data_IF_574183881481
#
_entry.id   IF_574183881481
#
_cell.length_a   1.000
_cell.length_b   1.000
_cell.length_c   1.000
_cell.angle_alpha   90.00
_cell.angle_beta   90.00
_cell.angle_gamma   90.00
#
_symmetry.space_group_name_H-M   'P 1'
#
loop_
_entity.id
_entity.type
_entity.pdbx_description
1 polymer ?
#
# COMPACT_ATOMS: atom_id res chain seq x y z
N UNK A 1 22.44 25.13 -3.50
CA UNK A 1 21.55 23.96 -3.02
C UNK A 1 20.75 23.79 -3.77
N UNK A 2 21.09 22.37 -4.45
CA UNK A 2 20.11 21.35 -5.42
C UNK A 2 18.81 21.40 -5.18
N UNK A 3 18.00 21.73 -6.16
CA UNK A 3 16.35 21.67 -5.62
C UNK A 3 15.91 20.43 -5.46
N UNK A 4 15.47 19.77 -4.78
CA UNK A 4 15.33 18.13 -4.84
C UNK A 4 14.42 17.96 -6.13
N UNK A 5 14.93 17.10 -7.28
CA UNK A 5 14.50 16.63 -7.76
C UNK A 5 12.86 16.05 -7.60
N UNK A 6 12.05 16.43 -8.79
CA UNK A 6 10.24 16.24 -7.79
C UNK A 6 10.19 14.95 -9.02
N UNK A 7 9.18 14.31 -8.97
CA UNK A 7 8.50 12.98 -8.91
C UNK A 7 8.25 12.89 -10.72
N UNK A 8 7.97 14.20 -11.18
CA UNK A 8 7.71 14.35 -12.57
C UNK A 8 9.18 13.90 -13.59
N UNK A 9 9.74 14.30 -13.18
CA UNK A 9 11.07 13.97 -13.99
C UNK A 9 11.25 12.53 -13.96
N UNK A 10 11.19 11.24 -13.32
CA UNK A 10 10.92 9.84 -13.05
C UNK A 10 9.93 9.79 -13.66
N UNK A 11 8.53 9.85 -13.02
CA UNK A 11 7.08 9.81 -14.33
C UNK A 11 7.27 10.53 -15.62
N UNK A 12 7.69 10.21 -16.77
CA UNK A 12 8.07 11.55 -18.35
C UNK A 12 6.41 11.33 -18.36
N UNK A 13 5.75 10.08 -18.71
CA UNK A 13 4.66 10.60 -18.78
C UNK A 13 3.20 10.54 -18.28
N UNK A 14 3.91 11.00 -16.78
CA UNK A 14 2.43 11.51 -15.89
C UNK A 14 1.55 12.53 -16.48
N UNK A 15 0.46 12.40 -16.39
CA UNK A 15 -0.73 13.27 -16.97
C UNK A 15 -0.13 14.96 -15.80
N UNK A 16 0.00 15.61 -17.02
CA UNK A 16 -0.28 17.11 -16.17
C UNK A 16 -1.57 17.40 -15.46
N UNK A 17 -2.65 16.85 -15.40
CA UNK A 17 -3.25 16.83 -14.53
C UNK A 17 -3.80 16.16 -13.04
N UNK A 18 -2.56 14.94 -13.12
CA UNK A 18 -2.34 14.14 -11.94
C UNK A 18 -0.85 15.05 -11.04
N UNK A 19 0.32 15.70 -11.91
CA UNK A 19 0.84 16.35 -11.48
C UNK A 19 0.33 17.71 -10.72
N UNK A 20 -0.56 18.49 -11.51
CA UNK A 20 -1.38 19.72 -10.56
C UNK A 20 -1.53 19.09 -9.68
N UNK A 21 -2.74 17.87 -9.64
CA UNK A 21 -3.23 17.84 -8.33
C UNK A 21 -2.72 17.72 -7.28
N UNK A 22 -1.70 16.20 -7.57
CA UNK A 22 -0.81 15.87 -6.88
C UNK A 22 -0.16 17.24 -5.68
N UNK A 23 0.71 18.31 -6.51
CA UNK A 23 1.40 19.03 -6.03
C UNK A 23 0.37 20.50 -5.18
N UNK A 24 -0.64 20.79 -5.28
CA UNK A 24 -2.12 21.20 -4.66
C UNK A 24 -2.30 20.58 -3.73
N UNK A 25 -2.67 19.50 -3.56
CA UNK A 25 -3.03 18.74 -2.34
C UNK A 25 -1.79 18.87 -1.72
N UNK A 26 -0.49 18.47 -1.89
CA UNK A 26 0.83 18.19 -0.98
C UNK A 26 1.02 19.70 -0.09
N UNK A 27 0.86 20.50 -1.31
CA UNK A 27 1.29 22.01 -0.57
C UNK A 27 0.45 22.32 0.18
N UNK A 28 -1.11 21.93 -0.20
CA UNK A 28 -2.37 22.52 0.69
C UNK A 28 -2.10 22.03 2.23
N UNK A 29 -1.48 20.76 2.50
CA UNK A 29 -1.66 20.36 3.84
C UNK A 29 0.05 20.57 4.08
N UNK A 30 0.96 21.63 3.47
CA UNK A 30 2.47 21.71 4.53
C UNK A 30 3.41 20.81 3.81
N UNK A 31 3.04 19.76 3.12
CA UNK A 31 4.37 18.70 2.85
C UNK A 31 5.00 19.32 1.46
N UNK A 32 6.30 19.06 1.76
CA UNK A 32 7.09 19.14 -0.16
C UNK A 32 7.25 17.57 -0.51
N UNK A 33 6.63 17.62 -1.52
CA UNK A 33 6.16 16.13 -2.13
C UNK A 33 7.36 16.26 -2.79
N UNK A 34 8.47 16.87 -3.25
CA UNK A 34 9.74 16.34 -3.64
C UNK A 34 10.80 15.68 -2.66
N UNK A 35 10.78 16.59 -1.39
CA UNK A 35 11.87 16.32 -0.12
C UNK A 35 11.63 14.66 -0.16
N UNK A 36 10.12 14.92 0.61
CA UNK A 36 9.74 13.64 0.50
C UNK A 36 9.40 12.00 -0.23
N UNK A 37 9.07 12.44 -1.33
CA UNK A 37 9.51 11.19 -2.83
C UNK A 37 11.13 11.67 -2.36
N UNK A 38 12.02 11.81 -2.56
CA UNK A 38 13.63 11.84 -2.43
C UNK A 38 14.15 11.30 -0.76
N UNK A 39 13.75 11.23 0.21
CA UNK A 39 14.18 10.60 1.02
C UNK A 39 12.87 9.24 1.69
N UNK A 40 12.05 9.26 0.70
CA UNK A 40 11.71 7.84 0.62
C UNK A 40 11.92 6.79 -0.70
N UNK A 41 11.36 6.97 -1.77
CA UNK A 41 10.97 6.74 -3.18
C UNK A 41 12.93 6.65 -3.54
N UNK A 42 13.09 7.60 -3.98
CA UNK A 42 14.79 8.01 -4.63
C UNK A 42 15.75 6.98 -3.45
N UNK A 43 15.48 6.75 -2.24
CA UNK A 43 16.62 6.50 -1.40
C UNK A 43 16.37 4.72 -1.40
N UNK A 44 14.73 4.56 -1.85
CA UNK A 44 15.19 2.76 -1.89
C UNK A 44 15.71 1.79 -2.01
N UNK A 45 16.33 0.97 -1.66
CA UNK A 45 17.18 -0.19 -1.82
C UNK A 45 17.21 -0.73 -3.47
N UNK A 46 17.81 -0.47 -4.20
CA UNK A 46 17.45 -0.73 -5.62
C UNK A 46 16.49 -0.04 -6.20
N UNK A 47 16.17 1.19 -6.18
CA UNK A 47 15.63 2.39 -6.90
C UNK A 47 16.23 2.11 -8.30
N UNK A 48 15.05 1.88 -9.24
CA UNK A 48 15.64 2.16 -10.46
C UNK A 48 14.41 2.91 -10.98
N UNK A 49 14.89 3.84 -12.28
CA UNK A 49 14.58 5.14 -12.98
C UNK A 49 13.57 4.07 -13.74
N UNK A 50 12.87 4.70 -14.37
CA UNK A 50 11.93 4.09 -15.67
C UNK A 50 13.17 4.60 -16.95
N UNK A 51 13.52 3.74 -17.65
CA UNK A 51 13.97 3.99 -19.11
C UNK A 51 13.56 4.68 -19.48
N UNK A 52 14.85 5.31 -20.38
CA UNK A 52 14.30 6.86 -21.44
C UNK A 52 13.29 6.04 -22.25
N UNK A 53 11.88 6.41 -22.90
CA UNK A 53 11.65 5.97 -23.66
C UNK A 53 11.01 7.22 -24.31
N UNK A 54 10.64 6.80 -26.02
CA UNK A 54 10.27 8.37 -26.59
C UNK A 54 8.37 8.07 -25.75
N UNK A 55 8.06 9.63 -25.80
CA UNK A 55 6.68 9.57 -24.98
C UNK A 55 5.58 9.04 -25.78
N UNK A 56 4.92 8.33 -25.27
CA UNK A 56 3.87 7.76 -25.21
C UNK A 56 2.45 8.94 -25.34
N UNK A 57 1.71 8.26 -26.26
CA UNK A 57 -0.11 9.30 -25.56
C UNK A 57 -0.96 8.58 -24.58
N UNK A 58 -0.37 7.73 -23.67
CA UNK A 58 -1.04 6.70 -22.62
C UNK A 58 -0.21 7.05 -21.28
N UNK A 59 -0.74 8.00 -20.40
CA UNK A 59 -0.21 8.63 -19.50
C UNK A 59 -0.36 7.39 -17.90
N UNK A 60 -0.92 6.34 -18.57
CA UNK A 60 -2.30 5.48 -17.11
C UNK A 60 -1.04 4.55 -16.52
N UNK A 61 -0.11 4.06 -16.87
CA UNK A 61 1.12 3.53 -16.44
C UNK A 61 1.91 4.29 -15.82
N UNK A 62 2.00 5.19 -16.28
CA UNK A 62 3.10 6.54 -15.46
C UNK A 62 2.46 6.68 -14.18
N UNK A 63 1.08 7.17 -14.31
CA UNK A 63 0.33 7.86 -13.27
C UNK A 63 0.21 6.49 -12.22
N UNK A 64 -0.72 5.60 -12.55
CA UNK A 64 -0.49 4.66 -11.50
C UNK A 64 0.87 4.24 -11.01
N UNK A 65 2.10 3.82 -11.34
CA UNK A 65 3.53 3.91 -11.13
C UNK A 65 3.32 5.41 -9.89
N UNK A 66 3.13 6.43 -10.20
CA UNK A 66 3.29 7.82 -9.51
C UNK A 66 2.39 6.91 -7.94
N UNK A 67 1.18 7.19 -8.14
CA UNK A 67 0.43 6.54 -7.17
C UNK A 67 0.78 5.60 -6.21
N UNK A 68 0.96 4.43 -6.66
CA UNK A 68 1.90 3.11 -6.36
C UNK A 68 3.11 4.04 -5.02
N UNK A 69 3.55 4.57 -5.29
CA UNK A 69 5.09 5.45 -5.10
C UNK A 69 4.17 6.51 -4.13
N UNK A 70 2.81 6.83 -3.91
CA UNK A 70 2.67 7.75 -3.03
C UNK A 70 1.88 6.86 -1.55
N UNK A 71 1.67 5.92 -2.23
CA UNK A 71 1.10 4.76 -1.14
C UNK A 71 2.28 4.51 -0.43
N UNK A 72 3.34 4.01 -1.26
CA UNK A 72 4.38 3.46 -0.38
C UNK A 72 5.33 4.51 0.46
N UNK A 73 5.19 5.68 0.27
CA UNK A 73 5.54 7.04 0.82
C UNK A 73 4.79 7.26 2.57
N UNK A 74 3.60 6.68 1.84
CA UNK A 74 2.73 6.52 3.32
C UNK A 74 2.96 5.15 4.21
N UNK A 75 3.23 4.52 3.54
CA UNK A 75 3.84 2.93 4.65
C UNK A 75 4.97 3.22 5.40
N UNK A 76 6.01 4.17 4.01
CA UNK A 76 7.11 4.46 5.04
C UNK A 76 6.66 5.53 6.19
N UNK A 77 5.97 6.35 6.00
CA UNK A 77 5.42 7.46 6.74
C UNK A 77 5.10 6.90 8.37
N UNK A 78 4.02 6.03 8.03
CA UNK A 78 3.27 5.19 9.21
C UNK A 78 4.44 4.36 9.64
N UNK A 79 5.35 3.53 9.45
CA UNK A 79 6.12 2.95 9.91
C UNK A 79 7.31 3.66 10.90
N UNK A 80 7.86 4.65 10.40
CA UNK A 80 8.27 5.76 11.44
C UNK A 80 7.60 6.38 12.34
N UNK A 81 6.39 6.59 12.05
CA UNK A 81 5.57 6.72 13.56
C UNK A 81 5.39 6.00 14.58
N UNK A 82 5.28 4.73 13.62
CA UNK A 82 4.61 3.21 14.85
C UNK A 82 6.41 3.00 15.70
N UNK A 83 7.33 3.25 15.00
CA UNK A 83 8.54 3.40 15.90
C UNK A 83 8.41 4.38 17.09
N UNK A 84 8.37 5.44 16.77
CA UNK A 84 7.86 6.35 17.88
C UNK A 84 6.53 6.32 18.45
N UNK A 85 5.75 5.97 18.15
CA UNK A 85 4.32 5.73 19.32
C UNK A 85 4.95 4.46 19.78
N UNK A 86 5.82 3.51 19.75
CA UNK A 86 6.09 2.09 20.53
C UNK A 86 6.81 3.02 21.98
N UNK A 87 7.38 4.07 21.94
CA UNK A 87 8.39 4.66 23.09
C UNK A 87 7.11 6.01 23.78
N UNK A 88 6.42 6.17 23.33
CA UNK A 88 5.56 6.97 23.82
C UNK A 88 4.41 7.11 24.69
N UNK A 89 4.30 7.28 25.78
CA UNK A 89 3.24 7.09 26.50
C UNK A 89 1.82 8.04 26.60
N UNK A 90 0.95 7.30 26.58
CA UNK A 90 -0.60 7.87 26.87
C UNK A 90 -1.29 7.80 25.73
N UNK A 91 -0.62 7.12 24.75
CA UNK A 91 -1.29 7.13 23.31
C UNK A 91 -2.54 6.09 23.22
N UNK A 92 -3.77 6.18 22.82
CA UNK A 92 -4.88 4.95 22.36
C UNK A 92 -4.44 4.10 22.06
N UNK A 93 -3.87 4.22 21.14
CA UNK A 93 -3.00 2.54 20.66
C UNK A 93 -2.20 2.01 21.80
N UNK A 94 -1.94 1.06 22.60
CA UNK A 94 -1.30 0.70 23.40
C UNK A 94 0.53 0.44 22.60
N UNK A 95 1.40 0.17 23.42
CA UNK A 95 3.21 0.14 22.93
C UNK A 95 3.21 -1.12 21.98
N UNK A 96 2.16 -2.07 22.69
CA UNK A 96 2.26 -3.31 21.41
C UNK A 96 1.89 -3.52 20.24
N UNK A 97 0.35 -2.77 20.34
CA UNK A 97 -0.16 -2.04 18.93
C UNK A 97 0.82 -1.55 18.43
N UNK A 98 1.68 -0.78 18.15
CA UNK A 98 2.77 -0.17 18.04
C UNK A 98 3.86 -0.69 17.81
N UNK A 99 4.42 -1.20 18.31
CA UNK A 99 5.69 -2.26 17.81
C UNK A 99 5.01 -3.19 16.91
N UNK A 100 4.05 -3.79 17.01
CA UNK A 100 3.65 -4.75 15.89
C UNK A 100 3.26 -4.47 14.68
N UNK A 101 2.65 -2.95 14.10
CA UNK A 101 2.78 -1.72 13.51
C UNK A 101 4.09 -1.66 13.03
N UNK A 102 5.43 -1.04 13.61
CA UNK A 102 6.14 -1.01 13.21
C UNK A 102 6.86 -1.66 12.60
N UNK A 103 6.47 -3.15 12.82
CA UNK A 103 7.49 -4.79 12.67
C UNK A 103 6.87 -5.11 11.13
N UNK A 104 5.60 -5.20 10.92
CA UNK A 104 4.27 -5.43 10.11
C UNK A 104 4.70 -4.52 8.69
N UNK A 105 4.92 -2.93 8.94
CA UNK A 105 4.95 -1.84 8.06
C UNK A 105 6.37 -1.63 7.76
N UNK A 106 7.57 -2.21 8.45
CA UNK A 106 9.07 -2.35 7.88
C UNK A 106 8.86 -3.72 6.64
N UNK A 107 8.29 -4.82 6.86
CA UNK A 107 8.34 -5.66 6.53
C UNK A 107 7.41 -5.50 4.99
N UNK A 108 6.32 -4.94 5.26
CA UNK A 108 5.01 -4.51 3.82
C UNK A 108 6.59 -3.81 3.36
N UNK A 109 7.09 -2.69 3.39
CA UNK A 109 8.09 -1.79 2.92
C UNK A 109 9.05 -2.17 2.21
N UNK A 110 9.75 -3.36 2.64
CA UNK A 110 10.85 -3.99 1.73
C UNK A 110 9.51 -4.69 0.71
N UNK A 111 8.50 -5.52 0.57
CA UNK A 111 8.06 -5.89 0.04
C UNK A 111 7.33 -5.20 -1.13
N UNK A 112 6.63 -4.16 -0.98
CA UNK A 112 6.02 -3.41 -1.72
C UNK A 112 6.76 -2.48 -2.77
N UNK A 113 8.32 -2.47 -2.08
CA UNK A 113 9.70 -1.87 -3.05
C UNK A 113 9.91 -3.67 -3.78
N UNK A 114 10.03 -4.29 -3.10
CA UNK A 114 10.32 -5.36 -3.98
C UNK A 114 9.50 -5.58 -5.02
N UNK A 115 8.05 -5.43 -5.06
CA UNK A 115 7.09 -5.58 -6.01
C UNK A 115 7.86 -4.34 -6.94
N UNK A 116 7.57 -3.28 -7.08
CA UNK A 116 8.18 -2.15 -7.74
C UNK A 116 8.95 -2.68 -8.96
N UNK A 117 10.26 -3.03 -8.14
CA UNK A 117 11.54 -3.60 -8.86
C UNK A 117 11.45 -4.68 -9.53
N UNK A 118 10.22 -5.62 -9.48
CA UNK A 118 10.02 -6.92 -9.84
C UNK A 118 9.51 -6.32 -11.24
N UNK A 119 8.11 -5.66 -10.98
CA UNK A 119 7.21 -4.79 -12.53
C UNK A 119 8.15 -4.13 -13.23
N UNK A 120 8.73 -3.33 -12.47
CA UNK A 120 10.13 -2.49 -13.54
C UNK A 120 10.93 -3.46 -14.04
N UNK A 121 11.30 -4.60 -13.80
CA UNK A 121 12.18 -5.53 -14.27
C UNK A 121 11.79 -6.51 -15.33
N UNK A 122 10.28 -6.39 -15.78
CA UNK A 122 9.09 -7.36 -16.15
C UNK A 122 8.93 -8.61 -16.08
N UNK A 123 9.55 -8.60 -14.36
CA UNK A 123 8.91 -10.06 -13.77
C UNK A 123 7.80 -9.98 -12.98
N UNK A 124 6.74 -10.24 -13.84
CA UNK A 124 5.21 -10.05 -13.68
C UNK A 124 4.88 -11.37 -12.68
N UNK A 125 5.03 -12.39 -12.93
CA UNK A 125 4.50 -13.66 -12.19
C UNK A 125 5.35 -13.63 -10.60
N UNK A 126 6.19 -13.40 -9.96
CA UNK A 126 6.62 -12.92 -8.94
C UNK A 126 6.41 -11.86 -8.12
N UNK A 127 6.05 -10.86 -9.18
CA UNK A 127 5.29 -9.41 -8.47
C UNK A 127 3.79 -9.91 -8.07
N UNK A 128 3.69 -10.68 -8.69
CA UNK A 128 1.59 -11.20 -8.11
C UNK A 128 2.05 -12.07 -6.67
N UNK A 129 2.88 -12.83 -6.92
CA UNK A 129 3.01 -13.46 -5.38
C UNK A 129 3.54 -12.55 -4.39
N UNK A 130 3.91 -10.80 -4.60
CA UNK A 130 3.90 -10.64 -3.06
C UNK A 130 3.08 -9.28 -3.42
N UNK A 131 2.07 -9.17 -4.07
CA UNK A 131 0.89 -8.56 -4.82
C UNK A 131 -0.09 -9.24 -3.60
N UNK A 132 -0.52 -10.74 -3.36
CA UNK A 132 -1.06 -11.56 -2.42
C UNK A 132 -0.69 -11.56 -1.34
N UNK A 133 0.75 -11.54 -0.76
CA UNK A 133 1.19 -11.26 0.42
C UNK A 133 0.68 -10.01 1.06
N UNK A 134 1.26 -8.67 0.23
CA UNK A 134 0.50 -7.46 0.65
C UNK A 134 -0.83 -7.34 1.23
N UNK A 135 -1.82 -8.04 0.05
CA UNK A 135 -3.44 -8.20 0.47
C UNK A 135 -3.11 -8.30 1.63
N UNK A 136 -2.52 -9.62 2.02
CA UNK A 136 -3.07 -10.63 3.54
C UNK A 136 -2.10 -9.77 4.83
N UNK A 137 -1.29 -8.96 4.36
CA UNK A 137 -0.47 -7.87 5.67
C UNK A 137 -1.14 -6.61 5.93
N UNK A 138 -1.73 -6.34 4.67
CA UNK A 138 -2.93 -5.26 4.66
C UNK A 138 -3.72 -5.62 5.93
N UNK A 139 -4.69 -7.02 5.70
CA UNK A 139 -5.75 -7.58 6.74
C UNK A 139 -5.32 -7.60 8.02
N UNK A 140 -3.93 -8.10 8.31
CA UNK A 140 -3.61 -8.33 9.55
C UNK A 140 -3.22 -7.05 10.25
N UNK A 141 -2.34 -5.98 9.14
CA UNK A 141 -2.24 -4.62 9.98
C UNK A 141 -3.22 -4.12 10.50
N UNK A 142 -4.76 -3.94 9.98
CA UNK A 142 -5.83 -3.91 10.65
C UNK A 142 -6.57 -4.47 11.30
N UNK A 143 -6.04 -5.52 11.31
CA UNK A 143 -6.83 -6.41 12.45
C UNK A 143 -5.60 -6.16 14.04
N UNK A 144 -4.67 -5.85 13.53
CA UNK A 144 -3.65 -5.60 14.88
C UNK A 144 -3.99 -4.35 15.21
N UNK A 145 -4.31 -3.19 14.77
CA UNK A 145 -4.49 -2.02 15.24
C UNK A 145 -6.14 -2.05 15.55
N UNK A 146 -7.15 -3.17 15.42
CA UNK A 146 -8.11 -3.34 16.37
C UNK A 146 -8.20 -4.04 17.09
N UNK A 147 -7.90 -5.05 17.52
CA UNK A 147 -7.51 -6.15 18.96
C UNK A 147 -6.09 -6.31 19.68
N UNK A 148 -6.14 -5.27 20.21
CA UNK A 148 -4.81 -5.20 21.30
C UNK A 148 -4.26 -7.02 21.53
N UNK A 149 -5.01 -7.81 22.00
CA UNK A 149 -4.38 -9.07 22.11
C UNK A 149 -3.79 -9.55 20.80
N UNK A 150 -4.37 -9.41 20.26
CA UNK A 150 -3.44 -9.78 18.68
C UNK A 150 -2.53 -9.52 18.13
N UNK A 151 -2.63 -7.80 18.38
CA UNK A 151 -0.75 -7.42 18.61
C UNK A 151 -0.17 -7.94 19.60
N UNK A 152 -0.41 -8.34 20.86
CA UNK A 152 0.28 -8.78 21.71
C UNK A 152 1.17 -10.28 21.44
N UNK A 153 0.00 -11.03 20.94
CA UNK A 153 0.41 -12.89 20.62
C UNK A 153 1.42 -12.45 19.10
N UNK A 154 1.07 -11.79 18.09
CA UNK A 154 1.96 -11.83 16.89
C UNK A 154 3.14 -11.41 17.46
N UNK A 155 3.38 -10.27 18.48
CA UNK A 155 5.04 -9.70 19.02
C UNK A 155 5.56 -11.02 20.42
N UNK A 156 4.29 -12.24 20.86
CA UNK A 156 4.90 -12.87 21.38
C UNK A 156 5.67 -14.29 20.61
N UNK A 157 5.42 -14.18 19.18
CA UNK A 157 5.72 -15.53 18.58
C UNK A 157 7.15 -14.98 18.47
N UNK A 158 8.31 -16.31 18.79
CA UNK A 158 10.14 -16.31 18.91
C UNK A 158 9.99 -17.35 18.04
N UNK A 159 9.81 -18.12 17.43
CA UNK A 159 10.25 -19.22 16.63
C UNK A 159 8.90 -19.35 15.03
N UNK A 160 9.36 -19.73 13.99
CA UNK A 160 8.93 -19.68 12.90
C UNK A 160 7.36 -20.72 13.11
N UNK A 161 7.45 -22.23 13.95
CA UNK A 161 6.69 -22.99 14.15
C UNK A 161 5.34 -22.22 14.91
N UNK A 162 5.70 -21.31 15.63
CA UNK A 162 4.91 -20.29 16.67
C UNK A 162 4.36 -19.29 15.61
N UNK A 163 4.94 -18.53 14.58
CA UNK A 163 4.97 -17.65 13.42
C UNK A 163 3.16 -18.52 12.35
N UNK A 164 3.89 -19.51 12.18
CA UNK A 164 2.83 -20.46 11.47
C UNK A 164 1.78 -20.81 12.03
N UNK A 165 1.93 -21.48 13.22
CA UNK A 165 0.71 -21.50 13.81
C UNK A 165 0.12 -20.19 14.17
N UNK A 166 0.28 -19.18 14.63
CA UNK A 166 -0.04 -17.91 14.68
C UNK A 166 -1.03 -17.31 13.07
N UNK A 167 -0.23 -17.32 11.83
CA UNK A 167 -0.87 -16.80 10.45
C UNK A 167 -1.93 -18.07 10.57
N UNK A 168 -2.47 -19.63 10.56
CA UNK A 168 -2.66 -20.45 10.22
C UNK A 168 -4.19 -20.52 11.18
N UNK A 169 -4.21 -19.67 12.58
CA UNK A 169 -5.18 -19.60 13.57
C UNK A 169 -5.98 -18.04 13.05
N UNK A 170 -4.89 -16.97 13.35
CA UNK A 170 -5.76 -15.73 13.01
C UNK A 170 -5.78 -15.29 11.40
N UNK A 171 -5.25 -15.33 10.79
CA UNK A 171 -4.56 -14.30 9.44
C UNK A 171 -5.32 -15.23 8.17
N UNK A 172 -4.91 -16.62 7.78
CA UNK A 172 -5.15 -17.59 6.31
C UNK A 172 -7.19 -17.46 6.58
N UNK A 173 -7.24 -18.04 5.03
CA UNK A 173 -8.43 -18.12 4.64
C UNK A 173 -9.53 -16.86 5.02
N UNK A 174 -9.02 -15.63 5.09
CA UNK A 174 -9.01 -14.44 5.19
C UNK A 174 -9.79 -14.27 6.59
N UNK A 175 -9.70 -14.59 7.54
CA UNK A 175 -9.76 -14.87 9.09
C UNK A 175 -9.69 -13.26 9.42
N UNK A 176 -8.41 -12.60 9.09
CA UNK A 176 -7.90 -11.03 9.51
C UNK A 176 -9.13 -10.15 8.78
N UNK A 177 -9.43 -10.17 7.72
CA UNK A 177 -10.54 -9.36 7.09
C UNK A 177 -11.66 -9.59 7.32
N UNK A 178 -12.54 -10.95 7.77
CA UNK A 178 -13.71 -11.01 8.53
C UNK A 178 -13.97 -10.34 10.05
N UNK A 179 -12.61 -9.59 10.59
CA UNK A 179 -12.54 -8.80 11.87
C UNK A 179 -12.95 -7.78 10.71
N UNK A 180 -12.30 -7.45 10.49
CA UNK A 180 -12.11 -5.49 9.75
C UNK A 180 -13.51 -5.66 9.16
N UNK A 181 -13.98 -6.44 8.40
CA UNK A 181 -15.61 -6.50 7.75
C UNK A 181 -16.90 -6.38 8.64
N UNK A 182 -16.27 -6.67 9.75
CA UNK A 182 -17.51 -6.97 11.12
C UNK A 182 -17.54 -5.73 11.93
N UNK A 183 -16.29 -4.72 11.83
CA UNK A 183 -15.70 -3.58 12.39
C UNK A 183 -16.14 -2.24 11.27
N UNK A 184 -15.98 -3.01 9.97
CA UNK A 184 -16.74 -1.83 9.06
C UNK A 184 -18.49 -1.99 9.01
N UNK A 185 -18.82 -3.28 9.09
CA UNK A 185 -20.39 -3.41 9.24
C UNK A 185 -20.84 -2.66 10.26
N UNK A 186 -20.27 -2.80 11.30
CA UNK A 186 -20.45 -1.88 12.86
C UNK A 186 -20.75 -0.32 12.47
N UNK A 187 -20.41 0.24 11.62
CA UNK A 187 -20.37 1.26 11.27
C UNK A 187 -20.72 2.13 10.02
N UNK A 188 -21.35 0.95 9.53
CA UNK A 188 -22.57 1.39 8.06
C UNK A 188 -21.60 0.77 6.96
N UNK A 189 -20.67 0.37 6.69
CA UNK A 189 -20.18 0.08 5.62
C UNK A 189 -20.11 -1.75 5.31
N UNK A 190 -21.09 -1.84 4.61
CA UNK A 190 -21.16 -3.15 3.79
C UNK A 190 -19.92 -3.44 3.06
N UNK A 191 -19.16 -4.79 3.61
CA UNK A 191 -17.98 -5.04 2.88
C UNK A 191 -17.72 -6.35 3.31
N UNK A 192 -19.33 -7.10 3.29
CA UNK A 192 -19.14 -8.64 3.56
C UNK A 192 -19.10 -9.57 2.20
N UNK A 193 -18.74 -10.11 2.37
CA UNK A 193 -18.36 -11.46 1.07
C UNK A 193 -19.59 -11.66 0.14
N UNK A 194 -20.74 -10.98 0.84
CA UNK A 194 -21.82 -11.15 -0.45
C UNK A 194 -22.09 -9.61 -1.09
N UNK A 195 -21.46 -8.74 -0.36
CA UNK A 195 -21.31 -7.35 -1.01
C UNK A 195 -20.81 -6.80 -2.25
N UNK A 196 -20.80 -6.26 -2.97
CA UNK A 196 -20.50 -5.63 -4.39
C UNK A 196 -18.04 -5.92 -4.10
N UNK A 197 -18.01 -5.28 -3.04
CA UNK A 197 -16.61 -4.93 -2.99
C UNK A 197 -16.53 -6.75 -2.45
N UNK A 198 -16.87 -7.56 -1.64
CA UNK A 198 -16.33 -8.61 -0.96
C UNK A 198 -16.42 -9.94 -2.20
N UNK A 199 -17.20 -9.78 -3.58
CA UNK A 199 -17.10 -10.48 -4.79
C UNK A 199 -16.04 -9.76 -5.63
N UNK A 200 -15.75 -8.66 -5.51
CA UNK A 200 -14.64 -7.87 -6.56
C UNK A 200 -13.08 -8.62 -5.77
N UNK A 201 -12.98 -8.75 -4.47
CA UNK A 201 -12.38 -8.61 -3.67
C UNK A 201 -11.84 -10.73 -3.74
N UNK A 202 -12.83 -10.95 -3.60
CA UNK A 202 -12.48 -12.73 -4.28
C UNK A 202 -12.08 -12.97 -5.50
N UNK A 203 -12.78 -12.36 -6.53
CA UNK A 203 -12.16 -12.22 -8.13
C UNK A 203 -10.84 -11.73 -8.51
N UNK A 204 -10.25 -11.04 -7.68
CA UNK A 204 -9.30 -10.50 -7.30
C UNK A 204 -8.01 -11.50 -6.92
N UNK A 205 -8.52 -11.57 -5.64
CA UNK A 205 -7.61 -12.85 -4.79
C UNK A 205 -7.94 -14.48 -5.59
N UNK A 206 -8.68 -15.03 -6.40
CA UNK A 206 -8.41 -16.05 -7.46
C UNK A 206 -7.47 -15.70 -8.48
N UNK A 207 -7.77 -14.85 -8.92
CA UNK A 207 -6.61 -14.32 -10.14
C UNK A 207 -5.31 -14.17 -9.75
N UNK A 208 -5.23 -13.34 -8.80
CA UNK A 208 -3.70 -13.43 -8.18
C UNK A 208 -3.18 -15.03 -7.66
N UNK A 209 -3.70 -15.77 -7.48
CA UNK A 209 -4.05 -17.03 -6.94
C UNK A 209 -3.42 -17.81 -8.39
N UNK A 210 -4.01 -17.84 -9.16
CA UNK A 210 -4.14 -18.79 -10.17
C UNK A 210 -2.54 -18.16 -10.80
N UNK A 211 -2.12 -17.29 -11.02
CA UNK A 211 -1.25 -16.85 -11.12
C UNK A 211 0.28 -17.12 -10.61
N UNK A 212 0.00 -17.61 -9.50
CA UNK A 212 1.44 -18.02 -8.57
C UNK A 212 1.52 -19.70 -8.80
N UNK A 213 0.58 -19.97 -9.33
CA UNK A 213 -0.02 -21.88 -9.90
C UNK A 213 1.14 -21.95 -10.81
N UNK A 214 2.09 -22.78 -11.63
CA UNK A 214 2.42 -23.12 -13.13
C UNK A 214 1.56 -23.80 -13.50
N UNK A 215 0.33 -23.67 -13.56
CA UNK A 215 -1.06 -23.76 -14.69
C UNK A 215 -0.44 -24.02 -15.93
N UNK A 216 -1.01 -24.13 -17.06
CA UNK A 216 -0.57 -23.96 -18.35
C UNK A 216 -1.64 -22.63 -18.68
N UNK A 217 -2.75 -22.74 -17.38
CA UNK A 217 -3.76 -21.80 -18.13
C UNK A 217 -3.04 -19.86 -17.46
N UNK A 218 -2.30 -20.25 -16.86
CA UNK A 218 -1.96 -18.81 -16.53
C UNK A 218 -0.47 -18.52 -17.09
N UNK A 219 0.19 -19.55 -17.65
CA UNK A 219 1.31 -19.05 -18.78
C UNK A 219 0.53 -18.62 -19.92
N UNK A 220 -0.56 -19.17 -20.42
CA UNK A 220 -1.21 -18.54 -21.63
C UNK A 220 -1.41 -17.56 -21.72
N UNK A 221 -1.84 -16.49 -20.57
CA UNK A 221 -2.47 -15.01 -20.56
C UNK A 221 -1.02 -14.35 -20.46
N UNK A 222 0.09 -14.94 -19.64
CA UNK A 222 1.15 -14.47 -19.56
C UNK A 222 2.65 -14.49 -20.61
N UNK A 223 2.32 -15.38 -21.38
CA UNK A 223 3.15 -15.37 -22.26
C UNK A 223 3.40 -14.03 -23.69
N UNK A 224 2.17 -13.08 -23.53
CA UNK A 224 1.98 -12.20 -24.13
C UNK A 224 3.27 -10.90 -23.35
N UNK A 225 4.78 -11.30 -24.43
CA UNK A 225 6.05 -10.29 -24.32
C UNK A 225 5.65 -8.88 -24.40
N UNK A 226 4.62 -8.03 -23.45
CA UNK A 226 4.81 -6.73 -23.41
C UNK A 226 6.05 -6.25 -21.86
N UNK A 227 6.77 -5.96 -22.34
CA UNK A 227 7.37 -5.25 -20.79
C UNK A 227 6.85 -3.91 -20.32
N UNK A 228 6.99 -3.81 -19.16
CA UNK A 228 6.32 -2.42 -18.68
C UNK A 228 6.97 -1.10 -19.67
N UNK A 229 6.06 -0.25 -20.19
CA UNK A 229 4.87 0.28 -19.26
C UNK A 229 3.80 -0.66 -20.10
N UNK A 230 3.58 -1.32 -21.49
CA UNK A 230 2.72 -2.06 -22.07
C UNK A 230 2.05 -3.55 -21.15
N UNK A 231 2.82 -3.77 -20.49
CA UNK A 231 2.10 -5.11 -19.35
C UNK A 231 1.00 -4.68 -19.00
N UNK A 232 -0.50 -5.04 -19.30
CA UNK A 232 -1.62 -5.08 -18.71
C UNK A 232 -1.71 -5.57 -17.45
N UNK A 233 -1.28 -7.10 -16.90
CA UNK A 233 -1.37 -7.80 -16.05
C UNK A 233 -0.20 -6.76 -14.54
N UNK A 234 1.29 -6.57 -15.16
CA UNK A 234 1.98 -5.42 -14.37
C UNK A 234 1.62 -4.63 -13.82
N UNK A 235 0.45 -3.66 -14.92
CA UNK A 235 -0.60 -2.30 -14.26
C UNK A 235 -1.22 -2.72 -12.97
N UNK A 236 -2.19 -3.97 -13.95
CA UNK A 236 -3.34 -4.04 -12.81
C UNK A 236 -2.62 -4.97 -11.41
N UNK A 237 -1.75 -5.22 -11.13
CA UNK A 237 -0.74 -5.50 -10.35
C UNK A 237 0.02 -4.36 -9.36
N UNK A 238 -0.11 -3.39 -9.88
CA UNK A 238 0.31 -2.10 -9.07
C UNK A 238 -0.88 -1.60 -8.39
N UNK A 239 -1.92 -1.28 -9.66
CA UNK A 239 -3.47 -1.42 -9.25
C UNK A 239 -3.96 -1.64 -8.19
N UNK A 240 -3.71 -2.95 -7.91
CA UNK A 240 -4.08 -3.83 -6.88
C UNK A 240 -3.62 -3.10 -5.90
N UNK A 241 -2.36 -3.09 -5.93
CA UNK A 241 -1.72 -3.06 -3.98
C UNK A 241 -1.66 -1.56 -3.95
N UNK A 242 -1.99 -0.60 -4.56
CA UNK A 242 -2.04 0.58 -4.39
C UNK A 242 -2.81 0.82 -3.69
N UNK A 243 -4.52 0.18 -4.66
CA UNK A 243 -5.89 -0.27 -3.75
C UNK A 243 -5.91 -0.72 -2.66
N UNK A 244 -5.16 -1.53 -2.17
CA UNK A 244 -5.01 -2.39 -1.08
C UNK A 244 -4.28 -1.21 -0.10
N UNK A 245 -2.83 -0.33 -0.08
CA UNK A 245 -2.97 0.10 0.65
C UNK A 245 -3.41 1.65 0.60
N UNK A 246 -3.99 2.01 -0.31
CA UNK A 246 -5.04 3.19 -0.05
C UNK A 246 -6.52 2.53 0.98
N UNK A 247 -6.39 1.53 0.81
CA UNK A 247 -7.43 1.21 1.79
C UNK A 247 -7.14 0.60 3.26
N UNK A 248 -5.76 0.14 3.28
CA UNK A 248 -5.43 0.57 4.60
C UNK A 248 -5.73 1.34 5.09
N UNK A 249 -5.10 2.70 4.60
CA UNK A 249 -5.10 4.22 4.94
C UNK A 249 -6.11 4.55 5.76
N UNK A 250 -7.39 4.28 4.06
CA UNK A 250 -8.88 4.56 4.74
C UNK A 250 -9.78 4.08 5.74
N UNK A 251 -9.14 3.10 5.83
CA UNK A 251 -9.74 1.98 7.22
C UNK A 251 -9.44 2.35 8.73
N UNK A 252 -8.23 1.98 8.70
CA UNK A 252 -7.45 2.47 9.85
C UNK A 252 -7.61 4.13 10.08
N UNK A 253 -8.04 5.32 9.57
CA UNK A 253 -8.41 6.22 9.94
C UNK A 253 -9.82 6.26 10.13
N UNK A 254 -11.10 5.44 9.76
CA UNK A 254 -12.23 5.06 9.88
C UNK A 254 -12.78 4.09 11.39
N UNK A 255 -11.97 3.34 11.61
CA UNK A 255 -12.13 2.35 12.78
C UNK A 255 -11.98 2.83 14.00
N UNK A 256 -12.00 4.21 14.52
CA UNK A 256 -12.41 5.08 15.47
C UNK A 256 -11.57 4.70 16.69
N UNK A 257 -9.97 4.23 16.08
CA UNK A 257 -9.45 3.47 17.38
C UNK A 257 -8.45 4.47 17.70
N UNK A 258 -8.69 5.87 17.38
CA UNK A 258 -7.64 6.95 18.04
C UNK A 258 -6.19 7.26 17.28
N UNK A 259 -6.19 6.53 15.86
CA UNK A 259 -4.80 6.30 15.22
C UNK A 259 -4.40 8.15 14.58
N UNK A 260 -5.88 8.74 14.00
CA UNK A 260 -5.54 10.36 13.91
C UNK A 260 -4.93 11.13 15.01
N UNK A 261 -5.11 10.84 16.26
CA UNK A 261 -5.37 11.45 17.78
C UNK A 261 -3.58 11.11 17.85
N UNK A 262 -3.06 10.02 17.86
CA UNK A 262 -2.29 9.54 18.27
C UNK A 262 -0.72 9.96 17.01
N UNK A 263 -0.79 9.95 15.62
CA UNK A 263 0.10 10.24 15.09
C UNK A 263 0.60 11.66 15.29
N UNK A 264 -0.99 12.68 15.12
CA UNK A 264 -0.63 13.85 15.59
C UNK A 264 0.14 14.36 17.18
N UNK A 265 -0.12 13.29 18.20
CA UNK A 265 0.89 13.46 18.90
C UNK A 265 2.35 12.93 19.11
N UNK A 266 3.10 11.63 17.89
CA UNK A 266 3.71 11.46 17.86
C UNK A 266 4.33 12.45 16.81
N UNK A 267 3.87 13.24 15.88
CA UNK A 267 4.46 14.25 15.09
C UNK A 267 5.03 15.07 16.29
N UNK A 268 4.21 15.69 16.98
CA UNK A 268 4.40 17.06 17.65
C UNK A 268 5.51 16.36 19.01
N UNK A 269 5.64 14.95 19.20
CA UNK A 269 7.08 14.99 20.29
C UNK A 269 7.93 14.87 18.97
N UNK A 270 8.09 15.34 17.62
CA UNK A 270 8.84 15.60 17.15
C UNK A 270 10.28 14.25 17.15
N UNK A 271 10.82 14.67 15.77
CA UNK A 271 12.53 14.08 15.53
C UNK A 271 13.25 15.02 15.48
N UNK A 272 14.52 14.33 16.42
CA UNK A 272 15.80 16.00 15.44
C UNK A 272 15.93 15.36 14.28
N UNK A 273 16.16 14.32 14.02
CA UNK A 273 16.09 13.93 12.42
C UNK A 273 15.03 14.66 11.43
N UNK A 274 15.88 15.55 10.46
CA UNK A 274 14.79 16.90 9.92
C UNK A 274 14.33 15.09 8.83
N UNK A 275 14.54 14.21 7.96
CA UNK A 275 13.70 13.60 6.89
C UNK A 275 12.76 12.46 7.55
N UNK A 276 12.96 12.18 9.28
CA UNK A 276 12.30 11.60 10.29
C UNK A 276 10.89 13.01 10.69
N UNK A 277 11.50 13.78 10.76
CA UNK A 277 10.12 14.89 11.32
C UNK A 277 9.33 15.39 10.04
N UNK A 278 9.48 14.72 8.88
CA UNK A 278 8.98 15.44 7.90
C UNK A 278 7.98 14.30 7.74
N UNK A 279 8.64 12.74 7.73
CA UNK A 279 7.51 11.50 8.01
C UNK A 279 6.91 11.47 8.84
N UNK A 280 7.17 11.85 10.21
CA UNK A 280 6.26 11.79 10.87
C UNK A 280 5.05 13.06 10.51
N UNK A 281 5.33 14.44 10.58
CA UNK A 281 4.38 15.21 9.91
C UNK A 281 3.61 14.43 8.71
N UNK A 282 4.18 14.25 7.92
CA UNK A 282 3.57 13.52 7.06
C UNK A 282 2.22 12.41 7.31
N UNK A 283 2.60 11.17 8.07
CA UNK A 283 1.68 10.50 8.55
C UNK A 283 0.67 10.76 9.67
N UNK A 284 0.69 11.93 10.12
CA UNK A 284 -0.38 12.90 10.82
C UNK A 284 -1.35 13.25 10.17
N UNK A 285 -0.63 13.78 8.71
CA UNK A 285 -2.02 15.05 7.86
C UNK A 285 -1.97 14.05 6.40
N UNK A 286 -1.34 13.26 6.22
CA UNK A 286 -1.70 12.62 4.49
C UNK A 286 -3.10 12.01 4.03
N UNK A 287 -4.04 11.77 5.49
CA UNK A 287 -5.10 11.02 5.44
C UNK A 287 -5.78 11.70 3.72
N UNK A 288 -5.88 12.90 4.06
CA UNK A 288 -6.86 13.00 2.88
C UNK A 288 -6.45 13.45 1.94
N UNK A 289 -4.77 13.14 1.82
CA UNK A 289 -4.34 12.79 0.22
C UNK A 289 -4.38 11.82 -0.52
N UNK A 290 -4.42 10.91 0.50
CA UNK A 290 -4.64 9.47 0.13
C UNK A 290 -6.24 8.57 -0.06
N UNK A 291 -7.07 9.24 0.50
CA UNK A 291 -8.42 9.27 0.35
C UNK A 291 -9.06 9.83 -0.61
N UNK A 292 -8.31 10.95 -0.95
CA UNK A 292 -8.27 12.07 -2.23
C UNK A 292 -7.86 11.31 -3.74
N UNK A 293 -7.10 10.51 -3.40
CA UNK A 293 -5.80 9.80 -4.72
C UNK A 293 -6.92 8.22 -4.57
N UNK A 294 -7.17 7.82 -3.80
CA UNK A 294 -8.18 6.47 -3.67
C UNK A 294 -9.29 6.93 -4.65
N UNK A 295 -9.97 8.42 -4.40
CA UNK A 295 -10.79 8.34 -5.29
C UNK A 295 -11.05 8.49 -6.33
N UNK A 296 -9.95 9.19 -6.93
CA UNK A 296 -9.62 9.57 -8.24
C UNK A 296 -9.27 7.99 -9.07
N UNK A 297 -8.36 7.18 -8.05
CA UNK A 297 -8.18 5.40 -8.96
C UNK A 297 -9.32 4.80 -8.79
N UNK A 298 -11.15 4.98 -8.10
CA UNK A 298 -11.75 4.34 -8.23
C UNK A 298 -13.12 4.89 -9.36
N UNK A 299 -12.67 6.43 -9.67
CA UNK A 299 -13.82 7.05 -10.19
C UNK A 299 -12.62 6.66 -11.96
N UNK A 300 -12.06 5.88 -12.40
CA UNK A 300 -11.22 5.89 -13.63
C UNK A 300 -12.20 4.13 -13.69
N UNK A 301 -12.11 3.94 -15.28
CA UNK A 301 -12.77 2.89 -15.85
C UNK A 301 -11.79 1.96 -15.58
N UNK A 302 -12.08 1.27 -14.17
CA UNK A 302 -12.41 0.15 -13.83
C UNK A 302 -12.73 -1.26 -14.57
N UNK A 303 -11.88 -1.46 -16.02
CA UNK A 303 -12.27 -2.64 -16.93
C UNK A 303 -10.82 -3.52 -16.39
N UNK A 304 -11.29 -4.61 -15.84
CA UNK A 304 -10.33 -5.84 -15.78
C UNK A 304 -10.82 -6.03 -17.20
N UNK A 305 -9.90 -6.16 -18.07
CA UNK A 305 -9.77 -6.79 -19.44
C UNK A 305 -10.46 -8.59 -18.86
N UNK A 306 -11.97 -8.79 -19.25
CA UNK A 306 -12.25 -9.79 -18.91
C UNK A 306 -11.50 -11.00 -19.55
N UNK A 307 -11.31 -11.95 -19.41
CA UNK A 307 -10.76 -13.34 -20.15
C UNK A 307 -11.63 -13.66 -21.01
N UNK A 308 -11.19 -13.71 -22.62
CA UNK A 308 -12.43 -14.38 -23.28
C UNK A 308 -12.89 -15.22 -22.97
N UNK A 309 -14.56 -15.63 -23.01
CA UNK A 309 -15.29 -16.09 -22.86
C UNK A 309 -14.95 -17.88 -23.86
N UNK A 310 -14.06 -18.15 -23.22
CA UNK A 310 -14.39 -19.91 -24.00
C UNK A 310 -15.98 -20.11 -24.37
N UNK A 311 -16.04 -20.56 -25.34
CA UNK A 311 -17.26 -21.39 -25.96
C UNK A 311 -16.20 -22.53 -26.24
#
# INVERSE_FOLDING_TARGET
MDQPIGPERFYREMSPQLAARLRQMWSARGHDLDRLWADCIHALPGFRPLPPAPPANDSRAHDGLCLFDQALIWLMALNRAAGCGAGLSGLRLDAGQWQALEVLSARMTETVSALRLLVLSGLTPPALQLARSISEDVDMLLALLLRRKLAQQFLACRTADEANDFWRRHIAGGRAFRVVAEKLYSIGLDHSDHSEYGRWRREVLTLLGSAVHSSPLGRGALTGSAEWPANPVARDCLEFVTHRLHEMCAWAHLLDIGLDGDLARIATAGAADPVRARLLAFAAQSRDILLDQMRWTLAGPVVFSGAPALH
#
